data_IF_595272129276
#
_entry.id   IF_595272129276
#
_cell.length_a   1.000
_cell.length_b   1.000
_cell.length_c   1.000
_cell.angle_alpha   90.00
_cell.angle_beta   90.00
_cell.angle_gamma   90.00
#
_symmetry.space_group_name_H-M   'P 1'
#
loop_
_entity.id
_entity.type
_entity.pdbx_description
1 polymer ?
#
# COMPACT_ATOMS: atom_id res chain seq x y z
N UNK A 1 12.25 0.11 15.80
CA UNK A 1 11.63 0.23 14.73
C UNK A 1 10.94 1.44 14.94
N UNK A 2 10.89 2.72 15.05
CA UNK A 2 9.94 3.42 15.15
C UNK A 2 8.59 3.27 13.97
N UNK A 3 7.13 2.68 14.63
CA UNK A 3 6.52 2.76 13.65
C UNK A 3 5.05 3.65 14.06
N UNK A 4 4.58 4.04 13.08
CA UNK A 4 3.38 4.63 13.58
C UNK A 4 1.96 4.56 13.23
N UNK A 5 1.20 4.08 13.64
CA UNK A 5 -0.21 3.71 13.33
C UNK A 5 -1.22 4.29 13.67
N UNK A 6 -2.76 4.72 12.53
CA UNK A 6 -3.73 5.12 12.72
C UNK A 6 -5.03 4.79 11.93
N UNK A 7 -5.98 5.51 12.09
CA UNK A 7 -7.16 5.50 11.46
C UNK A 7 -7.69 6.64 10.76
N UNK A 8 -8.15 6.64 9.39
CA UNK A 8 -8.17 7.31 7.77
C UNK A 8 -9.30 6.93 7.79
N UNK A 9 -10.68 7.29 7.86
CA UNK A 9 -11.82 6.76 7.24
C UNK A 9 -11.60 5.20 8.19
N UNK A 10 -12.31 4.10 7.32
CA UNK A 10 -12.34 2.96 7.58
C UNK A 10 -11.06 2.31 7.60
N UNK A 11 -9.91 2.60 6.69
CA UNK A 11 -8.40 2.13 6.86
C UNK A 11 -7.60 2.56 7.89
N UNK A 12 -6.71 1.25 8.06
CA UNK A 12 -5.47 1.17 8.82
C UNK A 12 -4.53 1.78 7.92
N UNK A 13 -3.76 2.93 8.76
CA UNK A 13 -2.82 3.16 8.16
C UNK A 13 -1.66 2.95 8.98
N UNK A 14 -0.29 2.32 8.44
CA UNK A 14 1.11 1.88 8.94
C UNK A 14 2.03 3.24 8.39
N UNK A 15 2.67 3.56 8.89
CA UNK A 15 4.44 4.32 8.64
C UNK A 15 5.31 3.75 9.43
N UNK A 16 6.41 3.85 8.35
CA UNK A 16 7.74 3.63 8.99
C UNK A 16 8.38 4.30 8.23
N UNK A 17 9.96 4.07 8.60
CA UNK A 17 10.78 4.21 7.89
C UNK A 17 12.00 2.75 7.77
N UNK A 18 12.09 2.72 6.68
CA UNK A 18 12.94 1.16 6.00
C UNK A 18 14.39 1.80 5.61
N UNK A 19 15.59 1.33 6.79
CA UNK A 19 17.22 1.00 5.83
C UNK A 19 17.20 0.23 4.69
N UNK A 20 17.66 0.05 3.63
CA UNK A 20 18.27 -0.86 2.84
C UNK A 20 19.48 -0.82 2.33
N UNK A 21 19.87 -1.55 2.53
CA UNK A 21 21.19 -1.33 1.71
C UNK A 21 21.31 -1.85 0.46
N UNK A 22 21.90 -0.58 -0.55
CA UNK A 22 22.01 -0.30 -1.67
C UNK A 22 23.70 -0.85 -2.41
N UNK A 23 24.72 -0.95 -1.47
CA UNK A 23 26.10 -1.14 -1.76
C UNK A 23 26.82 -1.24 -1.06
N UNK A 24 28.42 -1.84 -1.31
CA UNK A 24 29.41 -1.61 0.59
C UNK A 24 28.75 -0.68 1.24
N UNK A 25 28.82 -0.52 2.53
CA UNK A 25 28.51 0.44 3.48
C UNK A 25 27.60 1.91 3.14
N UNK A 26 26.29 1.26 2.12
CA UNK A 26 25.87 2.49 1.55
C UNK A 26 24.54 2.05 2.22
N UNK A 27 23.98 3.18 3.07
CA UNK A 27 22.49 2.45 3.57
C UNK A 27 21.52 3.48 2.96
N UNK A 28 20.03 3.38 2.32
CA UNK A 28 19.39 4.62 2.04
C UNK A 28 18.41 3.77 2.96
N UNK A 29 17.19 5.09 3.51
CA UNK A 29 15.75 5.10 4.02
C UNK A 29 14.91 5.79 3.62
N UNK A 30 13.84 4.74 3.49
CA UNK A 30 12.64 4.98 2.39
C UNK A 30 11.36 5.29 3.73
N UNK A 31 10.80 6.55 3.42
CA UNK A 31 9.44 6.38 4.03
C UNK A 31 8.81 4.69 3.30
N UNK A 32 7.94 4.49 4.23
CA UNK A 32 7.12 3.26 3.92
C UNK A 32 5.40 3.56 4.01
N UNK A 33 4.47 3.45 3.69
CA UNK A 33 3.43 4.10 4.18
C UNK A 33 2.03 2.41 3.72
N UNK A 34 1.72 1.84 4.68
CA UNK A 34 0.68 0.71 4.69
C UNK A 34 -0.59 0.76 4.62
N UNK A 35 -1.43 0.16 4.09
CA UNK A 35 -2.59 -0.08 4.17
C UNK A 35 -3.45 -1.57 3.94
N UNK A 36 -3.95 -2.05 4.79
CA UNK A 36 -4.67 -3.34 4.80
C UNK A 36 -5.89 -3.06 4.16
N UNK A 37 -6.35 -3.53 2.96
CA UNK A 37 -7.44 -3.15 1.98
C UNK A 37 -8.36 -4.43 2.37
N UNK A 38 -8.26 -6.00 2.25
CA UNK A 38 -8.93 -6.96 2.16
C UNK A 38 -7.70 -7.87 2.48
N UNK A 39 -8.43 -9.25 2.62
CA UNK A 39 -7.86 -10.62 2.59
C UNK A 39 -8.61 -11.09 0.89
N UNK A 40 -7.47 -12.60 0.52
CA UNK A 40 -7.71 -12.50 -1.20
C UNK A 40 -9.34 -13.05 -0.60
N UNK A 41 -10.31 -13.23 -1.64
CA UNK A 41 -11.30 -13.72 -1.32
C UNK A 41 -10.96 -15.46 -1.73
N UNK A 42 -12.10 -16.42 -1.06
CA UNK A 42 -12.16 -17.48 -1.64
C UNK A 42 -12.59 -17.98 -2.99
N UNK A 43 -11.81 -17.97 -3.87
CA UNK A 43 -12.32 -17.94 -5.11
C UNK A 43 -11.73 -19.62 -6.06
N UNK A 44 -12.39 -19.68 -7.41
CA UNK A 44 -11.95 -20.74 -8.34
C UNK A 44 -10.93 -19.80 -9.17
N UNK A 45 -9.87 -21.02 -9.14
CA UNK A 45 -8.53 -20.66 -10.16
C UNK A 45 -9.04 -19.63 -11.16
N UNK A 46 -10.12 -19.78 -12.01
CA UNK A 46 -9.88 -18.55 -13.24
C UNK A 46 -11.12 -17.60 -12.41
N UNK A 47 -11.49 -17.91 -11.60
CA UNK A 47 -12.12 -15.90 -10.92
C UNK A 47 -11.00 -15.44 -9.79
N UNK A 48 -9.59 -16.34 -9.60
CA UNK A 48 -8.80 -15.78 -8.84
C UNK A 48 -8.10 -15.16 -9.70
N UNK A 49 -8.02 -15.56 -11.07
CA UNK A 49 -6.81 -14.88 -11.84
C UNK A 49 -7.41 -13.45 -12.45
N UNK A 50 -8.76 -13.56 -12.53
CA UNK A 50 -9.50 -12.60 -13.10
C UNK A 50 -9.57 -11.03 -11.55
N UNK A 51 -9.71 -11.53 -10.53
CA UNK A 51 -9.22 -10.94 -9.27
C UNK A 51 -7.78 -10.10 -9.20
N UNK A 52 -6.70 -11.22 -9.38
CA UNK A 52 -5.56 -10.22 -9.55
C UNK A 52 -4.77 -9.71 -10.87
N UNK A 53 -5.56 -10.13 -12.38
CA UNK A 53 -5.97 -9.16 -13.27
C UNK A 53 -6.59 -7.38 -13.04
N UNK A 54 -7.69 -7.46 -12.21
CA UNK A 54 -8.69 -6.36 -11.48
C UNK A 54 -7.41 -5.79 -10.29
N UNK A 55 -6.62 -5.92 -9.98
CA UNK A 55 -5.73 -5.53 -8.86
C UNK A 55 -4.59 -4.79 -9.79
N UNK A 56 -3.74 -5.75 -11.07
CA UNK A 56 -3.11 -5.45 -11.97
C UNK A 56 -4.06 -3.21 -12.48
N UNK A 57 -5.01 -3.77 -13.29
CA UNK A 57 -5.24 -2.73 -13.86
C UNK A 57 -5.81 -1.58 -12.68
N UNK A 58 -6.32 -1.82 -11.51
CA UNK A 58 -6.40 -0.59 -10.63
C UNK A 58 -5.04 -0.28 -10.59
N UNK A 59 -3.82 -1.13 -10.23
CA UNK A 59 -2.57 -0.20 -10.21
C UNK A 59 -2.32 0.61 -11.27
N UNK A 60 -2.34 0.52 -12.60
CA UNK A 60 -2.60 1.80 -13.65
C UNK A 60 -3.43 2.90 -14.04
N UNK A 61 -4.43 2.55 -13.05
CA UNK A 61 -5.55 3.79 -12.88
C UNK A 61 -5.77 4.20 -12.05
N UNK A 62 -5.19 4.19 -10.83
CA UNK A 62 -4.83 4.31 -10.17
C UNK A 62 -3.61 5.36 -9.27
N UNK A 63 -3.39 6.73 -9.80
CA UNK A 63 -2.06 6.71 -9.66
C UNK A 63 -1.42 7.27 -7.89
N UNK A 64 -0.23 7.03 -8.03
CA UNK A 64 0.55 7.47 -6.41
C UNK A 64 0.21 6.19 -5.81
N UNK A 65 0.08 4.90 -5.75
CA UNK A 65 -0.31 3.83 -4.92
C UNK A 65 -0.26 2.18 -5.65
N UNK A 66 1.01 1.67 -4.94
CA UNK A 66 1.16 0.59 -5.09
C UNK A 66 0.34 -0.38 -4.51
N UNK A 67 -0.90 -1.23 -5.21
CA UNK A 67 -1.52 -2.41 -4.63
C UNK A 67 -0.61 -3.53 -4.64
N UNK A 68 -0.60 -4.37 -3.81
CA UNK A 68 0.41 -5.43 -3.49
C UNK A 68 -0.30 -6.69 -2.84
N UNK A 69 0.07 -8.02 -3.20
CA UNK A 69 -0.12 -9.23 -1.93
C UNK A 69 1.02 -9.14 -0.88
N UNK A 70 1.12 -9.02 0.10
CA UNK A 70 2.08 -9.02 0.95
C UNK A 70 2.55 -11.26 0.91
N UNK A 71 3.83 -10.88 0.83
CA UNK A 71 4.30 -12.52 0.47
C UNK A 71 3.62 -13.52 1.90
N UNK A 72 3.07 -14.64 1.82
CA UNK A 72 2.44 -15.68 2.66
C UNK A 72 1.83 -14.82 3.20
N UNK A 73 0.99 -14.39 3.06
CA UNK A 73 -0.56 -13.86 3.84
C UNK A 73 -1.68 -13.20 3.52
N UNK A 74 -1.69 -13.40 1.83
CA UNK A 74 -2.97 -13.69 1.31
C UNK A 74 -3.69 -12.51 1.55
N UNK A 75 -3.10 -11.43 2.06
CA UNK A 75 -3.68 -9.90 2.10
C UNK A 75 -3.04 -8.72 0.93
N UNK A 76 -4.59 -8.03 1.00
CA UNK A 76 -4.53 -7.15 -0.50
C UNK A 76 -4.12 -6.06 0.32
N UNK A 77 -3.00 -5.42 0.05
CA UNK A 77 -2.36 -4.51 0.40
C UNK A 77 -2.27 -2.81 -0.54
N UNK A 78 -2.67 -1.36 -0.20
CA UNK A 78 -2.60 -0.49 -0.50
C UNK A 78 -0.79 -0.19 -0.23
N UNK A 79 0.35 0.12 -0.79
CA UNK A 79 1.45 0.56 -0.21
C UNK A 79 2.12 1.98 -1.19
N UNK A 80 2.59 2.85 -0.39
CA UNK A 80 3.23 3.61 -1.13
C UNK A 80 4.93 4.12 -0.44
N UNK A 81 5.87 3.93 -1.18
CA UNK A 81 7.16 4.19 -0.94
C UNK A 81 7.76 5.23 -1.93
N UNK A 82 9.19 5.64 -0.82
CA UNK A 82 9.83 6.69 -1.30
C UNK A 82 10.75 6.99 -0.69
N UNK A 83 12.25 7.50 -1.30
CA UNK A 83 13.36 8.00 -0.76
C UNK A 83 13.31 8.68 0.12
N UNK A 84 13.63 9.11 1.22
CA UNK A 84 13.78 10.19 2.33
C UNK A 84 14.87 11.58 2.09
N UNK A 85 15.81 11.00 0.67
CA UNK A 85 16.65 11.97 0.30
C UNK A 85 15.96 12.95 -0.60
N UNK A 86 16.27 14.14 -0.03
CA UNK A 86 15.78 15.28 -0.53
C UNK A 86 14.09 15.44 -0.29
N UNK A 87 13.62 15.00 0.63
CA UNK A 87 12.20 15.26 0.90
C UNK A 87 11.58 15.87 2.05
N UNK A 88 11.32 17.17 1.75
CA UNK A 88 10.61 18.69 2.46
C UNK A 88 9.63 17.45 3.50
N UNK A 89 8.66 18.64 4.03
CA UNK A 89 7.94 18.29 5.34
C UNK A 89 6.41 17.99 4.00
N UNK A 90 6.03 18.98 3.10
CA UNK A 90 5.03 18.82 2.48
C UNK A 90 5.05 17.58 1.33
N UNK A 91 6.36 17.35 0.63
CA UNK A 91 6.06 16.20 0.02
C UNK A 91 5.70 14.63 1.13
N UNK A 92 5.99 14.36 2.20
CA UNK A 92 5.81 13.86 3.41
C UNK A 92 4.27 14.09 3.74
N UNK A 93 4.13 14.84 4.39
CA UNK A 93 2.49 15.05 4.85
C UNK A 93 1.42 14.69 2.83
N UNK A 94 2.01 15.21 2.12
CA UNK A 94 1.19 14.50 0.56
C UNK A 94 1.20 12.95 0.31
N UNK A 95 2.56 12.32 0.77
CA UNK A 95 2.61 10.70 0.48
C UNK A 95 1.79 10.08 1.55
N UNK A 96 1.42 10.76 2.61
CA UNK A 96 0.86 10.07 3.73
C UNK A 96 -0.69 10.48 3.22
N UNK A 97 -1.37 11.74 3.06
CA UNK A 97 -2.36 12.04 3.19
C UNK A 97 -2.86 11.17 1.30
N UNK A 98 -2.00 11.33 0.60
CA UNK A 98 -2.25 10.45 -0.85
C UNK A 98 -2.99 9.20 -0.19
N UNK A 99 -1.55 8.46 0.40
CA UNK A 99 -2.11 6.87 0.55
C UNK A 99 -3.60 7.12 1.51
N UNK A 100 -3.99 7.67 2.34
CA UNK A 100 -4.58 7.71 3.19
C UNK A 100 -6.31 7.56 2.36
N UNK A 101 -6.36 9.00 1.65
CA UNK A 101 -7.36 8.71 0.78
C UNK A 101 -7.90 7.70 -0.11
N UNK A 102 -6.66 7.38 -0.66
CA UNK A 102 -6.55 5.95 -1.54
C UNK A 102 -7.05 4.66 -0.93
N UNK A 103 -6.27 4.30 0.20
CA UNK A 103 -6.75 3.49 1.39
C UNK A 103 -8.30 2.76 1.79
N UNK A 104 -8.43 4.69 2.04
CA UNK A 104 -10.09 4.44 2.33
C UNK A 104 -11.33 4.49 0.86
N UNK A 105 -10.51 4.61 -0.40
CA UNK A 105 -11.56 4.59 -1.39
C UNK A 105 -11.35 3.05 -1.74
N UNK A 106 -10.42 2.29 -1.71
CA UNK A 106 -10.08 0.87 -2.60
C UNK A 106 -10.43 -0.29 -1.33
N UNK A 107 -10.47 0.40 0.02
CA UNK A 107 -10.90 -1.01 0.46
C UNK A 107 -12.24 -0.65 0.39
N UNK A 108 -13.38 0.02 0.22
CA UNK A 108 -14.72 0.42 -0.53
C UNK A 108 -15.10 -0.49 -1.33
N UNK A 109 -14.34 0.09 -2.86
CA UNK A 109 -13.97 -0.76 -4.48
C UNK A 109 -14.17 -2.06 -3.35
N UNK A 110 -13.11 -2.63 -3.04
CA UNK A 110 -12.79 -3.95 -3.06
C UNK A 110 -13.79 -4.75 -2.36
N UNK A 111 -14.36 -4.52 -1.16
CA UNK A 111 -15.42 -5.91 -0.51
C UNK A 111 -16.67 -5.18 -1.11
N UNK A 112 -16.84 -3.63 -2.26
CA UNK A 112 -18.14 -4.12 -2.85
C UNK A 112 -18.28 -5.02 -4.21
N UNK A 113 -16.58 -5.21 -4.20
CA UNK A 113 -16.71 -6.33 -5.50
C UNK A 113 -16.53 -8.03 -4.75
N UNK A 114 -16.34 -8.37 -4.04
CA UNK A 114 -15.65 -9.00 -3.41
C UNK A 114 -16.53 -9.90 -2.14
N UNK A 115 -17.23 -8.92 -1.33
CA UNK A 115 -17.27 -9.29 -0.33
C UNK A 115 -19.46 -9.55 -0.24
#
# INVERSE_FOLDING_TARGET
MIFWHWKHGSANIEVFIQSVEVGPDTTREYLRIFSFLAEVPKLSTAAREQFLTKLLEMNDRNLGVKLTLMEETSKVYATYERDIRGMDYNELSTCIADLEWWADKLDDELKSAYN
#
